data_IF_821578965850
#
_entry.id   IF_821578965850
#
_cell.length_a   1.000
_cell.length_b   1.000
_cell.length_c   1.000
_cell.angle_alpha   90.00
_cell.angle_beta   90.00
_cell.angle_gamma   90.00
#
_symmetry.space_group_name_H-M   'P 1'
#
loop_
_entity.id
_entity.type
_entity.pdbx_description
1 polymer ?
#
# COMPACT_ATOMS: atom_id res chain seq x y z
N UNK A 1 18.65 -14.87 13.15
CA UNK A 1 18.54 -13.51 13.35
C UNK A 1 16.75 -13.54 13.34
N UNK A 2 16.10 -12.77 14.19
CA UNK A 2 14.72 -12.81 14.22
C UNK A 2 14.24 -12.31 13.47
N UNK A 3 13.95 -11.89 12.50
CA UNK A 3 13.54 -10.79 11.12
C UNK A 3 12.24 -9.82 11.65
N UNK A 4 12.06 -9.62 12.97
CA UNK A 4 10.61 -9.45 13.77
C UNK A 4 9.62 -10.37 13.23
N UNK A 5 9.51 -11.53 13.10
CA UNK A 5 8.72 -12.52 12.60
C UNK A 5 8.92 -13.41 13.46
N UNK A 6 7.68 -14.96 13.81
CA UNK A 6 8.55 -16.01 14.72
C UNK A 6 8.13 -16.68 14.07
N UNK A 7 8.69 -17.08 12.88
CA UNK A 7 8.74 -18.51 12.24
C UNK A 7 8.58 -19.92 12.79
N UNK A 8 8.63 -20.30 13.36
CA UNK A 8 8.84 -21.31 14.56
C UNK A 8 7.22 -21.31 14.91
N UNK A 9 6.53 -20.24 15.39
CA UNK A 9 5.37 -20.88 16.11
C UNK A 9 4.61 -19.40 15.40
N UNK A 10 3.87 -20.18 14.17
CA UNK A 10 2.89 -19.77 13.32
C UNK A 10 3.07 -18.43 12.61
N UNK A 11 4.37 -17.91 12.39
CA UNK A 11 4.80 -16.50 11.79
C UNK A 11 4.07 -15.30 12.32
N UNK A 12 4.26 -15.31 13.67
CA UNK A 12 3.45 -14.56 14.42
C UNK A 12 4.80 -13.34 14.54
N UNK A 13 3.83 -11.82 13.74
CA UNK A 13 4.79 -10.55 13.87
C UNK A 13 4.73 -10.09 15.04
N UNK A 14 6.23 -9.44 15.93
CA UNK A 14 6.34 -8.82 16.93
C UNK A 14 6.47 -7.69 16.05
N UNK A 15 5.77 -6.88 16.71
CA UNK A 15 5.46 -5.11 16.44
C UNK A 15 6.30 -4.17 17.39
N UNK A 16 7.08 -3.54 17.15
CA UNK A 16 7.19 -2.59 18.27
C UNK A 16 6.83 -0.72 17.97
N UNK A 17 7.19 -0.46 19.16
CA UNK A 17 6.78 0.94 18.63
C UNK A 17 8.35 1.30 17.83
N UNK A 18 8.40 2.48 16.85
CA UNK A 18 9.51 2.76 16.53
C UNK A 18 10.08 3.66 16.73
N UNK A 19 11.26 4.22 16.84
CA UNK A 19 11.97 4.99 17.26
C UNK A 19 12.00 6.60 17.54
N UNK A 20 11.20 7.37 17.90
CA UNK A 20 11.26 8.74 18.07
C UNK A 20 9.24 8.94 18.30
N UNK A 21 8.87 7.83 17.88
CA UNK A 21 7.51 7.91 17.66
C UNK A 21 6.74 7.50 19.38
N UNK A 22 7.33 7.80 20.08
CA UNK A 22 6.79 7.54 21.43
C UNK A 22 5.98 8.86 21.94
N UNK A 23 6.73 10.14 21.54
CA UNK A 23 5.82 11.35 21.90
C UNK A 23 4.06 11.53 21.27
N UNK A 24 4.25 10.74 20.16
CA UNK A 24 2.87 10.63 19.38
C UNK A 24 2.00 9.55 20.07
N UNK A 25 2.28 8.89 20.25
CA UNK A 25 1.35 7.80 21.27
C UNK A 25 1.24 8.42 22.46
N UNK A 26 1.65 8.71 23.01
CA UNK A 26 1.40 9.93 24.23
C UNK A 26 0.08 10.69 23.75
N UNK A 27 0.51 11.63 23.27
CA UNK A 27 -0.39 12.26 22.98
C UNK A 27 -1.86 11.85 22.20
N UNK A 28 -1.71 10.78 21.34
CA UNK A 28 -2.98 9.69 21.31
C UNK A 28 -3.79 9.32 22.67
N UNK A 29 -2.67 8.54 22.99
CA UNK A 29 -3.30 8.17 24.45
C UNK A 29 -3.75 9.05 25.29
N UNK A 30 -3.74 10.51 25.58
CA UNK A 30 -3.90 11.25 25.83
C UNK A 30 -5.57 11.72 25.40
N UNK A 31 -5.17 11.68 24.58
CA UNK A 31 -6.31 12.83 23.49
C UNK A 31 -8.11 11.43 23.59
N UNK A 32 -7.35 10.45 23.41
CA UNK A 32 -7.94 9.11 23.46
C UNK A 32 -9.36 9.03 24.87
N UNK A 33 -8.12 10.00 26.04
CA UNK A 33 -9.04 9.96 27.41
C UNK A 33 -9.85 11.19 27.74
N UNK A 34 -10.07 11.87 26.46
CA UNK A 34 -10.62 13.21 26.70
C UNK A 34 -11.95 13.04 26.13
N UNK A 35 -12.17 12.20 25.25
CA UNK A 35 -13.28 11.77 24.49
C UNK A 35 -14.14 10.43 24.36
N UNK A 36 -15.62 10.45 23.99
CA UNK A 36 -16.75 9.85 25.12
C UNK A 36 -16.85 8.50 23.95
N UNK A 37 -16.05 8.81 22.72
CA UNK A 37 -15.94 8.10 21.67
C UNK A 37 -15.03 8.21 20.11
N UNK A 38 -14.23 7.30 19.91
CA UNK A 38 -12.94 7.35 18.93
C UNK A 38 -13.70 6.65 18.15
N UNK A 39 -13.50 7.22 16.61
CA UNK A 39 -13.73 6.74 15.34
C UNK A 39 -12.67 6.63 14.32
N UNK A 40 -12.42 5.50 13.93
CA UNK A 40 -10.98 5.15 13.10
C UNK A 40 -11.33 5.03 11.49
N UNK A 41 -10.57 6.55 10.94
CA UNK A 41 -10.96 6.97 9.53
C UNK A 41 -9.54 6.82 8.94
N UNK A 42 -9.49 5.52 8.40
CA UNK A 42 -8.47 5.68 7.31
C UNK A 42 -8.85 5.08 5.85
N UNK A 43 -8.14 4.74 5.18
CA UNK A 43 -8.59 4.15 3.63
C UNK A 43 -8.83 2.87 3.67
N UNK A 44 -10.01 3.03 2.88
CA UNK A 44 -10.55 1.69 2.27
C UNK A 44 -9.99 0.74 1.65
N UNK A 45 -8.78 0.08 2.26
CA UNK A 45 -8.24 -0.88 1.66
C UNK A 45 -7.23 -1.59 2.95
N UNK A 46 -6.79 -2.83 2.62
CA UNK A 46 -6.16 -3.10 3.70
C UNK A 46 -4.73 -2.98 4.50
N UNK A 47 -4.05 -2.10 4.04
CA UNK A 47 -3.54 -1.01 4.62
C UNK A 47 -3.89 -0.12 5.46
N UNK A 48 -5.30 0.74 5.05
CA UNK A 48 -5.86 1.00 5.93
C UNK A 48 -6.64 0.47 6.99
N UNK A 49 -7.03 -0.69 6.81
CA UNK A 49 -7.56 -1.44 7.56
C UNK A 49 -6.99 -2.03 8.52
N UNK A 50 -5.45 -2.29 8.39
CA UNK A 50 -4.48 -3.02 9.28
C UNK A 50 -4.02 -1.36 10.29
N UNK A 51 -3.91 -0.02 9.69
CA UNK A 51 -3.31 1.01 10.52
C UNK A 51 -5.13 1.30 11.17
N UNK A 52 -6.06 0.94 10.98
CA UNK A 52 -6.89 1.27 12.17
C UNK A 52 -7.06 0.01 13.10
N UNK A 53 -6.58 -1.23 12.96
CA UNK A 53 -6.59 -2.18 13.62
C UNK A 53 -5.34 -1.73 14.69
N UNK A 54 -4.46 -1.30 14.32
CA UNK A 54 -2.85 -1.14 15.04
C UNK A 54 -3.64 0.05 16.39
N UNK A 55 -3.70 1.08 15.51
CA UNK A 55 -4.39 2.18 16.64
C UNK A 55 -5.55 1.74 17.66
N UNK A 56 -6.74 0.80 17.21
CA UNK A 56 -7.14 0.35 18.23
C UNK A 56 -6.85 -0.81 19.38
N UNK A 57 -5.63 -1.69 19.21
CA UNK A 57 -5.06 -2.39 19.81
C UNK A 57 -4.53 -1.57 20.69
N UNK A 58 -3.43 -0.49 20.12
CA UNK A 58 -2.49 0.47 21.16
C UNK A 58 -3.91 1.28 21.96
N UNK A 59 -4.44 2.00 21.68
CA UNK A 59 -5.57 2.64 22.39
C UNK A 59 -6.50 1.82 23.68
N UNK A 60 -6.64 0.19 23.52
CA UNK A 60 -7.43 -0.50 23.78
C UNK A 60 -9.10 -0.72 23.32
N UNK A 61 -9.40 -0.45 22.56
CA UNK A 61 -10.42 -0.17 22.00
C UNK A 61 -10.94 -1.71 21.73
N UNK A 62 -11.87 -2.12 21.85
CA UNK A 62 -12.49 -3.39 21.37
C UNK A 62 -13.18 -3.38 19.90
N UNK A 63 -12.22 -3.82 19.16
CA UNK A 63 -12.03 -4.85 18.03
C UNK A 63 -13.84 -4.65 17.73
N UNK A 64 -14.30 -5.50 18.10
CA UNK A 64 -15.77 -5.90 18.01
C UNK A 64 -16.62 -4.64 17.84
N UNK A 65 -16.76 -3.76 18.19
CA UNK A 65 -17.35 -2.26 18.29
C UNK A 65 -17.67 -1.96 16.71
N UNK A 66 -18.78 -1.32 16.65
CA UNK A 66 -18.61 -0.19 15.46
C UNK A 66 -17.65 1.04 15.61
N UNK A 67 -16.42 1.13 15.41
CA UNK A 67 -15.76 2.11 15.71
C UNK A 67 -14.97 2.36 14.51
N UNK A 68 -14.84 1.75 13.56
CA UNK A 68 -14.79 2.04 12.19
C UNK A 68 -15.35 2.53 11.06
N UNK A 69 -14.57 3.83 10.32
CA UNK A 69 -15.39 4.49 9.64
C UNK A 69 -14.89 4.78 7.87
N UNK A 70 -15.26 4.64 7.21
CA UNK A 70 -14.63 4.51 5.99
C UNK A 70 -15.22 5.10 4.69
N UNK A 71 -14.83 5.93 3.77
CA UNK A 71 -15.22 6.76 2.48
C UNK A 71 -14.21 7.14 1.47
N UNK A 72 -15.39 6.76 0.32
CA UNK A 72 -14.36 7.21 -0.73
C UNK A 72 -14.22 8.65 -1.34
N UNK A 73 -14.52 9.38 -0.81
CA UNK A 73 -14.11 10.61 -1.16
C UNK A 73 -14.85 11.71 0.11
N UNK A 74 -13.73 12.94 0.22
CA UNK A 74 -13.71 14.13 1.19
C UNK A 74 -14.76 15.01 0.90
N UNK A 75 -15.99 14.52 0.71
CA UNK A 75 -17.58 15.70 0.52
C UNK A 75 -17.66 15.46 1.84
N UNK A 76 -18.61 16.27 2.36
CA UNK A 76 -19.18 16.62 3.55
C UNK A 76 -20.46 15.59 3.76
N UNK A 77 -21.56 15.05 2.37
CA UNK A 77 -22.41 14.23 2.42
C UNK A 77 -21.60 12.82 2.73
N UNK A 78 -20.75 12.75 2.10
CA UNK A 78 -19.87 10.98 2.44
C UNK A 78 -19.57 11.00 3.53
N UNK A 79 -18.61 11.98 4.15
CA UNK A 79 -18.53 12.05 5.76
C UNK A 79 -19.42 11.86 6.80
N UNK A 80 -20.77 12.60 6.65
CA UNK A 80 -21.98 12.74 7.63
C UNK A 80 -22.23 10.90 7.35
N UNK A 81 -22.36 10.75 6.20
CA UNK A 81 -22.88 9.46 6.21
C UNK A 81 -22.01 7.96 6.57
N UNK A 82 -20.82 8.08 6.77
CA UNK A 82 -19.76 7.45 7.27
C UNK A 82 -19.89 7.37 8.80
N UNK A 83 -20.11 8.30 9.42
CA UNK A 83 -20.21 8.57 10.78
C UNK A 83 -21.04 8.08 10.93
N UNK A 84 -22.24 8.50 10.49
CA UNK A 84 -23.47 7.93 10.73
C UNK A 84 -23.75 6.34 10.80
N UNK A 85 -23.17 5.86 9.82
CA UNK A 85 -22.71 4.07 9.86
C UNK A 85 -21.63 3.53 10.17
N UNK A 86 -21.24 3.55 11.14
CA UNK A 86 -19.68 2.96 11.65
C UNK A 86 -19.96 1.33 11.40
N UNK A 87 -18.62 0.35 11.19
CA UNK A 87 -18.36 -0.74 10.70
C UNK A 87 -17.39 -1.30 12.10
N UNK A 88 -17.40 -2.49 11.87
CA UNK A 88 -16.35 -3.11 12.48
C UNK A 88 -15.15 -3.26 11.72
N UNK A 89 -13.91 -3.16 12.32
CA UNK A 89 -12.31 -3.78 11.59
C UNK A 89 -12.51 -4.92 10.60
N UNK A 90 -12.31 -5.35 9.96
CA UNK A 90 -12.43 -6.59 8.93
C UNK A 90 -11.24 -7.38 9.26
N UNK A 91 -11.14 -8.11 9.88
CA UNK A 91 -10.49 -9.10 10.65
C UNK A 91 -9.53 -9.43 9.27
N UNK A 92 -9.93 -10.23 8.54
CA UNK A 92 -9.72 -10.98 7.07
C UNK A 92 -8.74 -9.70 6.29
N UNK A 93 -9.02 -8.19 6.33
CA UNK A 93 -8.05 -7.29 5.48
C UNK A 93 -6.82 -6.99 6.57
N UNK A 94 -7.16 -7.26 7.19
CA UNK A 94 -5.77 -7.51 8.63
C UNK A 94 -4.90 -7.90 8.09
N UNK A 95 -5.45 -9.55 8.26
CA UNK A 95 -4.94 -10.54 8.31
C UNK A 95 -3.84 -10.89 6.93
N UNK A 96 -4.59 -10.48 5.99
CA UNK A 96 -4.46 -10.43 4.48
C UNK A 96 -3.22 -9.37 4.31
N UNK A 97 -2.99 -8.24 5.22
CA UNK A 97 -2.18 -7.31 5.23
C UNK A 97 -0.53 -7.68 5.64
N UNK A 98 -0.94 -8.13 7.32
CA UNK A 98 0.18 -8.92 7.79
C UNK A 98 0.83 -10.38 7.04
N UNK A 99 -0.09 -11.00 6.57
CA UNK A 99 0.80 -11.95 5.50
C UNK A 99 1.62 -11.77 4.54
N UNK A 100 0.93 -10.20 4.01
CA UNK A 100 2.02 -9.62 2.96
C UNK A 100 2.97 -8.72 3.58
N UNK A 101 3.28 -8.45 4.87
CA UNK A 101 4.02 -7.82 5.79
C UNK A 101 5.08 -8.76 5.56
N UNK A 102 5.12 -10.14 6.49
CA UNK A 102 5.21 -10.99 6.53
C UNK A 102 6.23 -11.83 5.73
N UNK A 103 5.45 -11.65 4.78
CA UNK A 103 6.04 -12.69 3.43
C UNK A 103 7.18 -11.44 2.65
N UNK A 104 7.21 -10.26 2.03
CA UNK A 104 7.87 -9.21 2.43
C UNK A 104 9.11 -9.09 2.95
N UNK A 105 8.74 -9.50 4.18
CA UNK A 105 10.30 -9.36 5.19
C UNK A 105 10.85 -10.73 5.35
N UNK A 106 10.31 -11.20 4.91
CA UNK A 106 10.80 -13.07 5.09
C UNK A 106 12.08 -12.76 3.15
N UNK A 107 11.14 -12.88 2.43
CA UNK A 107 11.85 -12.95 1.35
C UNK A 107 12.93 -11.62 0.92
N UNK A 108 12.93 -10.36 1.76
CA UNK A 108 13.77 -9.04 1.48
C UNK A 108 14.46 -9.93 2.29
N UNK A 109 15.26 -10.28 3.70
CA UNK A 109 15.59 -10.49 4.59
C UNK A 109 16.46 -11.98 3.91
N UNK A 110 15.97 -12.73 3.51
CA UNK A 110 16.28 -13.99 2.78
C UNK A 110 17.31 -13.63 1.48
N UNK A 111 16.65 -12.81 0.42
CA UNK A 111 17.55 -12.63 -0.81
C UNK A 111 18.17 -11.65 -1.37
N UNK A 112 18.32 -10.39 0.00
CA UNK A 112 19.11 -9.62 -0.05
C UNK A 112 20.60 -10.07 -0.16
N UNK A 113 20.87 -10.60 1.05
CA UNK A 113 22.18 -11.00 1.19
C UNK A 113 22.80 -11.79 0.17
N UNK A 114 22.29 -12.78 -0.35
CA UNK A 114 22.30 -13.25 -1.41
C UNK A 114 23.18 -12.24 -2.62
N UNK A 115 22.17 -11.80 -2.80
CA UNK A 115 22.64 -10.39 -4.13
C UNK A 115 23.77 -9.82 -3.40
N UNK A 116 23.99 -9.37 -2.17
CA UNK A 116 25.47 -9.01 -2.02
C UNK A 116 26.68 -10.19 -1.73
N UNK A 117 26.29 -11.60 -1.85
CA UNK A 117 27.44 -11.99 -2.33
C UNK A 117 27.85 -12.13 -3.61
N UNK A 118 27.04 -12.26 -4.36
CA UNK A 118 26.64 -12.76 -5.98
C UNK A 118 27.49 -11.61 -7.26
N UNK A 119 26.31 -10.48 -6.63
CA UNK A 119 26.34 -9.07 -7.46
C UNK A 119 26.81 -8.00 -6.78
N UNK A 120 26.43 -7.31 -6.27
CA UNK A 120 26.70 -6.36 -5.25
C UNK A 120 26.69 -5.85 -3.92
N UNK A 121 27.06 -5.22 -2.97
CA UNK A 121 26.99 -4.93 -1.23
C UNK A 121 25.54 -3.71 -1.88
N UNK A 122 24.53 -4.18 -0.76
CA UNK A 122 23.71 -3.03 -0.80
C UNK A 122 22.74 -2.76 -1.72
N UNK A 123 22.56 -4.31 -2.38
CA UNK A 123 21.81 -4.36 -3.42
C UNK A 123 20.23 -5.12 -2.54
N UNK A 124 19.20 -4.91 -2.45
CA UNK A 124 17.73 -5.50 -1.88
C UNK A 124 16.86 -6.08 -2.99
N UNK A 125 16.36 -6.89 -2.46
CA UNK A 125 15.59 -7.80 -3.36
C UNK A 125 14.42 -7.72 -2.94
N UNK A 126 13.14 -7.19 -3.63
CA UNK A 126 11.81 -7.34 -2.87
C UNK A 126 10.73 -8.52 -3.96
N UNK A 127 9.73 -8.66 -3.19
CA UNK A 127 8.67 -9.13 -4.84
C UNK A 127 8.54 -8.01 -5.47
N UNK A 128 7.63 -6.82 -4.87
CA UNK A 128 7.65 -5.54 -5.78
C UNK A 128 8.99 -5.43 -6.57
N UNK A 129 9.87 -4.98 -6.35
CA UNK A 129 10.54 -3.84 -6.79
C UNK A 129 11.42 -5.17 -7.62
N UNK A 130 11.47 -6.99 -7.62
CA UNK A 130 12.12 -7.33 -8.89
C UNK A 130 11.19 -7.58 -9.81
N UNK A 131 9.77 -7.49 -9.78
CA UNK A 131 8.85 -7.70 -10.93
C UNK A 131 8.55 -5.95 -11.70
N UNK A 132 8.72 -5.02 -11.04
CA UNK A 132 9.41 -3.93 -11.42
C UNK A 132 10.46 -3.43 -12.40
N UNK A 133 11.74 -4.26 -11.57
CA UNK A 133 12.64 -4.17 -12.80
C UNK A 133 12.45 -4.55 -13.54
N UNK A 134 12.12 -5.90 -14.07
CA UNK A 134 11.72 -6.83 -15.02
C UNK A 134 10.65 -6.42 -16.02
N UNK A 135 10.25 -5.50 -15.12
CA UNK A 135 9.21 -5.16 -16.42
C UNK A 135 9.87 -3.57 -17.40
N UNK A 136 11.08 -2.79 -16.65
CA UNK A 136 11.44 -2.16 -17.14
C UNK A 136 12.49 -2.74 -18.42
N UNK A 137 12.86 -3.48 -17.93
CA UNK A 137 14.54 -4.23 -18.55
C UNK A 137 13.65 -5.03 -19.47
N UNK A 138 12.49 -5.21 -19.69
CA UNK A 138 11.76 -5.34 -20.89
C UNK A 138 11.43 -4.51 -21.63
N UNK A 139 10.83 -3.77 -21.16
CA UNK A 139 10.29 -2.30 -21.86
C UNK A 139 11.54 -1.42 -22.69
N UNK A 140 12.84 -1.58 -22.18
CA UNK A 140 14.16 -0.84 -22.42
C UNK A 140 14.59 -2.41 -24.24
N UNK A 141 14.13 -3.38 -23.60
CA UNK A 141 14.70 -4.48 -24.51
C UNK A 141 13.63 -4.36 -25.78
N UNK A 142 12.31 -3.69 -25.77
CA UNK A 142 11.93 -3.21 -26.75
C UNK A 142 11.66 -2.22 -27.49
N UNK A 143 12.21 -1.39 -26.78
CA UNK A 143 12.69 0.24 -26.99
C UNK A 143 14.01 0.01 -27.67
N UNK A 144 14.76 -0.84 -27.37
CA UNK A 144 16.21 -1.22 -28.44
C UNK A 144 15.95 -1.97 -29.46
N UNK A 145 14.88 -2.68 -30.00
CA UNK A 145 14.72 -3.42 -30.72
C UNK A 145 13.79 -2.67 -32.26
N UNK A 146 12.97 -1.50 -31.40
CA UNK A 146 12.06 -0.65 -32.45
C UNK A 146 12.81 0.08 -32.98
N UNK A 147 12.27 -0.31 -34.48
CA UNK A 147 12.79 0.47 -35.94
C UNK A 147 12.11 1.65 -36.21
N UNK A 148 12.21 2.70 -36.23
CA UNK A 148 11.61 3.68 -36.39
C UNK A 148 11.01 3.83 -38.04
N UNK A 149 10.04 3.65 -38.42
CA UNK A 149 9.85 3.64 -39.68
C UNK A 149 8.54 4.98 -40.08
N UNK A 150 9.41 5.65 -40.99
CA UNK A 150 8.74 6.50 -41.20
C UNK A 150 7.21 6.40 -41.63
N UNK A 151 6.45 7.07 -41.50
CA UNK A 151 4.80 6.96 -42.15
C UNK A 151 4.48 8.72 -42.50
N UNK A 152 3.52 8.73 -43.28
CA UNK A 152 3.25 9.65 -43.71
C UNK A 152 1.64 9.76 -43.54
N UNK A 153 1.23 11.01 -43.19
CA UNK A 153 -0.45 10.94 -42.94
C UNK A 153 -0.89 11.96 -44.47
N UNK A 154 -1.33 11.74 -45.57
CA UNK A 154 -1.41 12.53 -46.06
C UNK A 154 -3.08 13.02 -45.92
N UNK A 155 -3.36 14.72 -45.78
CA UNK A 155 -4.53 15.44 -45.50
C UNK A 155 -4.57 15.95 -46.74
N UNK A 156 -6.47 15.82 -47.35
CA UNK A 156 -6.57 16.48 -48.23
C UNK A 156 -7.39 17.60 -48.60
N UNK A 157 -7.36 18.39 -48.84
CA UNK A 157 -8.26 19.52 -49.26
C UNK A 157 -9.18 20.19 -49.83
N UNK A 158 -10.29 19.80 -50.51
CA UNK A 158 -11.63 19.62 -51.35
C UNK A 158 -11.81 21.38 -51.87
N UNK A 159 -12.06 21.67 -52.95
CA UNK A 159 -12.52 23.04 -53.26
C UNK A 159 -13.65 23.41 -52.94
N UNK A 160 -14.35 22.51 -52.04
CA UNK A 160 -15.40 22.99 -51.15
C UNK A 160 -15.03 23.83 -49.53
N UNK A 161 -13.48 23.53 -48.98
CA UNK A 161 -13.17 23.28 -47.92
C UNK A 161 -13.30 22.59 -46.76
N UNK A 162 -13.42 21.59 -47.70
CA UNK A 162 -13.98 19.96 -47.01
C UNK A 162 -12.50 19.26 -46.53
N UNK A 163 -11.90 18.91 -45.54
CA UNK A 163 -11.06 18.33 -45.20
C UNK A 163 -11.18 16.84 -45.39
N UNK A 164 -9.88 15.67 -45.29
CA UNK A 164 -9.92 14.25 -45.39
C UNK A 164 -8.71 13.65 -45.06
N UNK A 165 -8.81 12.76 -44.30
CA UNK A 165 -7.49 12.04 -44.08
C UNK A 165 -7.24 10.85 -44.71
N UNK A 166 -6.39 10.23 -45.21
CA UNK A 166 -6.21 8.40 -45.81
C UNK A 166 -6.00 8.21 -44.46
N UNK A 167 -6.71 7.43 -44.42
CA UNK A 167 -6.58 6.06 -42.90
C UNK A 167 -5.08 5.07 -43.83
#
# INVERSE_FOLDING_TARGET
>A
ENFGVDIENGFKPNYKICDGKGKVIKELLSAAKTVDRILLASDEDREGEAISWHIAVMLKLNIKENNRISFHEITKKALENAVSNPRKVDMDMVHSQQTRQILDKIIGFSLSPLLWSYIAPKLSAGRVQSVCLKLVVEKEADIAKFNDKKYYKTKGTFDNGLEGFLN
#
